data_IF_312744539426
#
_entry.id   IF_312744539426
#
_cell.length_a   1.000
_cell.length_b   1.000
_cell.length_c   1.000
_cell.angle_alpha   90.00
_cell.angle_beta   90.00
_cell.angle_gamma   90.00
#
_symmetry.space_group_name_H-M   'P 1'
#
loop_
_entity.id
_entity.type
_entity.pdbx_description
1 polymer ?
#
# COMPACT_ATOMS: atom_id res chain seq x y z
N UNK A 1 -22.87 -16.14 -39.11
CA UNK A 1 -22.80 -15.42 -37.78
C UNK A 1 -21.58 -16.25 -37.33
N UNK A 2 -19.98 -15.38 -37.27
CA UNK A 2 -19.11 -15.46 -36.89
C UNK A 2 -19.11 -15.41 -35.43
N UNK A 3 -18.62 -16.12 -34.60
CA UNK A 3 -18.54 -16.16 -32.85
C UNK A 3 -16.95 -15.77 -32.67
N UNK A 4 -17.12 -14.73 -32.85
CA UNK A 4 -16.03 -13.55 -31.67
C UNK A 4 -15.09 -14.26 -30.76
N UNK A 5 -14.75 -15.96 -30.51
CA UNK A 5 -14.27 -16.28 -29.44
C UNK A 5 -13.25 -15.13 -29.33
N UNK A 6 -13.31 -14.10 -28.07
CA UNK A 6 -12.72 -13.37 -27.05
C UNK A 6 -11.40 -14.59 -26.63
N UNK A 7 -10.28 -15.24 -27.36
CA UNK A 7 -9.29 -15.74 -26.88
C UNK A 7 -8.78 -14.76 -25.65
N UNK A 8 -9.04 -15.08 -24.00
CA UNK A 8 -8.32 -14.92 -22.91
C UNK A 8 -6.90 -14.44 -23.27
N UNK A 9 -6.41 -13.42 -23.06
CA UNK A 9 -5.26 -12.68 -22.72
C UNK A 9 -4.58 -13.66 -22.94
N UNK A 10 -3.05 -13.72 -23.75
CA UNK A 10 -1.99 -14.66 -23.25
C UNK A 10 -2.10 -14.18 -21.34
N UNK A 11 -1.70 -14.94 -20.57
CA UNK A 11 -1.32 -14.40 -19.10
C UNK A 11 0.22 -14.52 -18.87
N UNK A 12 1.06 -15.43 -20.26
CA UNK A 12 2.25 -15.17 -19.55
C UNK A 12 3.10 -14.05 -19.97
N UNK A 13 2.54 -13.12 -21.06
CA UNK A 13 3.28 -11.91 -20.97
C UNK A 13 2.82 -10.93 -20.54
N UNK A 14 2.14 -11.48 -19.33
CA UNK A 14 1.58 -10.33 -18.21
C UNK A 14 2.11 -10.29 -17.19
N UNK A 15 2.65 -8.59 -16.65
CA UNK A 15 2.76 -9.04 -14.78
C UNK A 15 1.61 -9.20 -14.40
N UNK A 16 1.21 -9.84 -12.71
CA UNK A 16 0.16 -9.60 -12.34
C UNK A 16 1.02 -8.98 -11.27
N UNK A 17 0.19 -8.02 -10.44
CA UNK A 17 0.51 -7.16 -9.28
C UNK A 17 -0.58 -7.72 -8.36
N UNK A 18 -0.02 -8.20 -7.24
CA UNK A 18 -1.16 -8.38 -6.13
C UNK A 18 -0.86 -7.65 -4.70
N UNK A 19 -1.43 -6.63 -5.09
CA UNK A 19 -1.22 -5.25 -3.51
C UNK A 19 -1.96 -5.19 -2.76
N UNK A 20 -1.92 -4.74 -1.66
CA UNK A 20 -2.66 -3.90 -0.27
C UNK A 20 -3.82 -2.95 -1.25
N UNK A 21 -5.02 -3.33 -0.67
CA UNK A 21 -6.29 -2.98 -1.42
C UNK A 21 -6.33 -0.92 -1.15
N UNK A 22 -5.34 -0.91 -0.26
CA UNK A 22 -5.23 0.35 0.57
C UNK A 22 -4.39 1.77 -0.83
N UNK A 23 -3.90 0.83 -1.27
CA UNK A 23 -2.46 1.14 -2.42
C UNK A 23 -2.78 1.23 -3.89
N UNK A 24 -4.22 0.87 -3.92
CA UNK A 24 -4.71 0.08 -5.27
C UNK A 24 -4.46 1.04 -6.50
N UNK A 25 -4.89 2.52 -6.12
CA UNK A 25 -4.96 4.04 -6.70
C UNK A 25 -3.30 4.63 -7.43
N UNK A 26 -2.56 4.21 -6.33
CA UNK A 26 -1.30 4.34 -6.20
C UNK A 26 -0.25 3.43 -7.86
N UNK A 27 -0.91 2.17 -7.15
CA UNK A 27 0.21 1.20 -8.48
C UNK A 27 -0.86 1.40 -9.03
N UNK A 28 -2.36 1.95 -9.82
CA UNK A 28 -2.72 2.19 -11.00
C UNK A 28 -2.11 3.53 -11.39
N UNK A 29 -2.09 4.64 -10.66
CA UNK A 29 -1.18 5.51 -10.96
C UNK A 29 0.01 5.61 -11.46
N UNK A 30 0.85 4.66 -10.78
CA UNK A 30 2.44 4.79 -11.51
C UNK A 30 2.03 3.67 -12.90
N UNK A 31 1.18 2.66 -12.81
CA UNK A 31 1.07 1.27 -14.12
C UNK A 31 0.62 2.96 -15.10
N UNK A 32 0.01 3.92 -15.30
CA UNK A 32 -0.39 4.67 -16.40
C UNK A 32 0.77 5.86 -16.23
N UNK A 33 1.27 5.91 -15.17
CA UNK A 33 2.52 7.16 -15.49
C UNK A 33 3.85 6.75 -16.00
N UNK A 34 4.13 4.77 -15.95
CA UNK A 34 4.74 4.42 -16.76
C UNK A 34 4.76 3.75 -17.93
N UNK A 35 3.44 3.79 -18.29
CA UNK A 35 2.76 3.33 -19.78
C UNK A 35 3.11 1.58 -19.57
N UNK A 36 3.00 0.93 -18.54
CA UNK A 36 2.87 -0.05 -17.84
C UNK A 36 1.33 -1.22 -18.46
N UNK A 37 0.76 -1.40 -19.83
CA UNK A 37 -0.24 -1.81 -20.31
C UNK A 37 -0.41 -3.17 -19.96
N UNK A 38 0.54 -4.27 -20.09
CA UNK A 38 0.47 -5.40 -19.56
C UNK A 38 0.29 -5.62 -18.19
N UNK A 39 0.60 -4.27 -17.26
CA UNK A 39 0.69 -4.90 -15.95
C UNK A 39 -0.75 -4.64 -15.32
N UNK A 40 -1.20 -6.07 -15.04
CA UNK A 40 -2.49 -6.25 -14.37
C UNK A 40 -2.47 -6.34 -12.42
N UNK A 41 -3.15 -5.74 -11.94
CA UNK A 41 -3.72 -5.62 -10.37
C UNK A 41 -4.85 -6.24 -10.13
N UNK A 42 -4.57 -7.31 -9.41
CA UNK A 42 -5.50 -7.84 -7.82
C UNK A 42 -5.03 -7.30 -6.50
N UNK A 43 -6.24 -7.16 -5.64
CA UNK A 43 -5.48 -6.33 -4.35
C UNK A 43 -6.44 -7.37 -2.98
N UNK A 44 -5.43 -8.03 -2.28
CA UNK A 44 -6.21 -8.34 -1.18
C UNK A 44 -7.12 -7.54 -0.32
N UNK A 45 -7.91 -7.68 0.32
CA UNK A 45 -8.86 -6.85 1.47
C UNK A 45 -7.94 -5.90 1.90
N UNK A 46 -8.61 -4.54 1.92
CA UNK A 46 -7.65 -3.41 2.57
C UNK A 46 -7.70 -3.37 4.20
N UNK A 47 -8.84 -4.38 4.48
CA UNK A 47 -9.08 -4.25 6.04
C UNK A 47 -7.75 -5.04 6.61
N UNK A 48 -7.40 -5.86 5.92
CA UNK A 48 -6.22 -7.05 6.23
C UNK A 48 -4.38 -5.79 6.70
N UNK A 49 -4.74 -4.55 6.63
CA UNK A 49 -3.60 -3.25 6.79
C UNK A 49 -3.84 -3.55 8.73
N UNK A 50 -4.82 -4.05 9.18
CA UNK A 50 -5.40 -4.04 10.80
C UNK A 50 -4.85 -5.58 11.12
N UNK A 51 -5.11 -6.60 10.13
CA UNK A 51 -4.90 -7.67 10.67
C UNK A 51 -3.64 -8.33 9.56
N UNK A 52 -2.30 -7.97 9.87
CA UNK A 52 -1.06 -8.73 9.08
C UNK A 52 -1.12 -9.85 8.86
N UNK A 53 -1.98 -10.46 10.46
CA UNK A 53 -1.53 -12.37 10.63
C UNK A 53 -2.42 -12.88 9.47
N UNK A 54 -3.27 -12.32 8.64
CA UNK A 54 -4.48 -12.33 7.33
C UNK A 54 -3.28 -12.13 6.55
N UNK A 55 -2.49 -11.74 6.09
CA UNK A 55 -1.67 -11.40 4.62
C UNK A 55 -0.91 -12.24 3.95
N UNK A 56 -0.27 -12.84 5.19
CA UNK A 56 0.55 -14.17 4.32
C UNK A 56 -0.34 -15.28 3.88
N UNK A 57 -1.31 -15.81 4.51
CA UNK A 57 -1.96 -17.23 4.25
C UNK A 57 -2.99 -16.47 3.17
N UNK A 58 -3.25 -15.35 3.07
CA UNK A 58 -4.05 -15.05 1.80
C UNK A 58 -3.14 -14.76 0.18
N UNK A 59 -1.88 -14.06 0.32
CA UNK A 59 -1.40 -13.89 -0.33
C UNK A 59 -0.65 -15.20 -1.08
N UNK A 60 -0.53 -16.05 -0.39
CA UNK A 60 0.08 -18.14 -0.72
C UNK A 60 -1.72 -18.31 -1.40
N UNK A 61 -2.13 -18.30 -1.25
CA UNK A 61 -3.57 -18.73 -2.02
C UNK A 61 -3.74 -17.90 -2.90
N UNK A 62 -3.41 -16.48 -3.17
CA UNK A 62 -3.95 -15.30 -4.22
C UNK A 62 -2.89 -15.42 -5.41
N UNK A 63 -1.23 -16.11 -4.89
CA UNK A 63 -0.22 -16.73 -6.01
C UNK A 63 -0.82 -18.18 -6.39
N UNK A 64 -1.08 -18.80 -5.90
CA UNK A 64 -0.91 -20.07 -6.10
C UNK A 64 -2.36 -20.29 -7.35
N UNK A 65 -3.31 -19.31 -7.04
CA UNK A 65 -4.55 -19.02 -7.97
C UNK A 65 -3.92 -18.58 -9.26
N UNK A 66 -3.36 -17.51 -9.11
CA UNK A 66 -2.72 -16.72 -10.15
C UNK A 66 -2.16 -17.72 -11.11
N UNK A 67 -0.98 -18.38 -10.49
CA UNK A 67 -0.89 -19.37 -11.30
C UNK A 67 -1.29 -20.44 -12.41
N UNK A 68 -2.01 -20.77 -11.19
CA UNK A 68 -3.34 -21.63 -11.87
C UNK A 68 -4.06 -20.93 -13.44
N UNK A 69 -3.68 -19.70 -13.28
CA UNK A 69 -4.74 -18.50 -14.40
C UNK A 69 -4.01 -18.51 -15.72
N UNK A 70 -2.31 -18.83 -15.57
CA UNK A 70 -1.32 -19.11 -16.11
C UNK A 70 -0.51 -17.69 -16.16
N UNK A 71 0.02 -16.58 -14.85
CA UNK A 71 0.49 -15.80 -15.20
C UNK A 71 2.01 -16.49 -14.33
N UNK A 72 3.27 -15.92 -15.12
CA UNK A 72 4.01 -16.58 -14.75
C UNK A 72 5.10 -15.56 -14.28
N UNK A 73 4.57 -14.11 -14.55
CA UNK A 73 5.51 -13.09 -13.87
C UNK A 73 4.35 -12.51 -12.86
N UNK A 74 4.59 -12.53 -11.52
CA UNK A 74 3.63 -11.98 -10.40
C UNK A 74 5.12 -11.32 -8.84
N UNK A 75 4.43 -10.09 -8.99
CA UNK A 75 4.64 -8.80 -8.16
C UNK A 75 4.10 -9.11 -7.23
N UNK A 76 4.47 -8.98 -5.99
CA UNK A 76 3.82 -8.62 -4.62
C UNK A 76 3.96 -7.23 -4.15
N UNK A 77 2.71 -6.66 -4.45
CA UNK A 77 2.41 -5.60 -3.78
C UNK A 77 2.41 -4.87 -2.65
N UNK A 78 3.22 -5.70 -1.61
CA UNK A 78 3.40 -5.65 -0.09
C UNK A 78 4.73 -6.00 0.29
N UNK A 79 5.07 -4.49 1.29
CA UNK A 79 6.27 -4.62 2.20
C UNK A 79 5.85 -5.78 3.30
N UNK A 80 6.96 -5.80 4.60
CA UNK A 80 6.42 -7.02 5.45
C UNK A 80 5.37 -6.37 5.98
N UNK A 81 5.00 -5.52 6.06
CA UNK A 81 3.38 -4.72 6.61
C UNK A 81 3.02 -5.35 8.15
N UNK A 82 4.40 -5.25 9.09
CA UNK A 82 3.93 -5.88 9.81
C UNK A 82 3.40 -7.54 9.93
N UNK A 83 3.71 -8.64 9.11
CA UNK A 83 3.80 -9.61 9.05
C UNK A 83 5.13 -10.65 9.73
N UNK A 84 5.94 -10.17 10.25
CA UNK A 84 6.90 -10.52 10.91
C UNK A 84 7.78 -11.68 10.30
N UNK A 85 8.20 -11.33 9.07
CA UNK A 85 8.60 -12.08 8.15
C UNK A 85 7.92 -13.52 7.44
N UNK A 86 7.08 -13.49 8.12
CA UNK A 86 5.49 -14.31 7.76
C UNK A 86 5.45 -14.33 6.19
N UNK A 87 5.63 -13.44 5.53
CA UNK A 87 5.33 -13.06 4.06
C UNK A 87 6.54 -13.50 3.64
N UNK A 88 7.35 -13.26 3.80
CA UNK A 88 8.66 -13.54 3.31
C UNK A 88 9.10 -14.95 3.20
N UNK A 89 8.45 -15.62 4.22
CA UNK A 89 8.58 -17.14 3.85
C UNK A 89 7.49 -17.42 2.45
N UNK A 90 6.39 -17.23 2.20
CA UNK A 90 5.41 -17.40 1.20
C UNK A 90 6.06 -16.69 -0.42
N UNK A 91 6.61 -16.02 -0.32
CA UNK A 91 7.71 -15.02 -1.58
C UNK A 91 8.67 -16.18 -1.10
N UNK A 92 9.25 -16.63 -0.83
CA UNK A 92 10.64 -17.27 -1.20
C UNK A 92 9.87 -19.11 -1.26
N UNK A 93 8.45 -19.64 -0.65
CA UNK A 93 8.10 -20.58 -1.26
C UNK A 93 7.64 -20.41 -2.78
N UNK A 94 7.14 -19.59 -3.17
CA UNK A 94 6.54 -19.18 -4.56
C UNK A 94 7.77 -18.34 -5.67
N UNK A 95 8.93 -18.32 -4.98
CA UNK A 95 9.49 -18.16 -5.93
C UNK A 95 9.47 -16.67 -6.75
N UNK A 96 8.55 -15.79 -6.35
CA UNK A 96 7.84 -14.46 -6.61
C UNK A 96 9.26 -13.14 -5.83
N UNK A 97 8.74 -12.23 -6.05
CA UNK A 97 9.32 -10.73 -5.64
C UNK A 97 8.45 -10.03 -4.84
N UNK A 98 8.44 -9.21 -3.93
CA UNK A 98 7.74 -8.55 -3.54
C UNK A 98 8.49 -6.59 -3.04
N UNK A 99 7.47 -5.40 -3.27
CA UNK A 99 7.94 -4.49 -2.53
C UNK A 99 9.30 -4.71 -1.39
N UNK A 100 10.25 -4.01 -1.31
CA UNK A 100 10.79 -3.97 -0.50
C UNK A 100 10.69 -3.20 1.20
N UNK A 101 11.29 -3.73 2.07
CA UNK A 101 11.06 -2.84 3.50
C UNK A 101 10.40 -2.98 4.03
N UNK A 102 9.55 -1.84 5.51
CA UNK A 102 9.06 -2.55 6.43
C UNK A 102 7.42 -2.64 6.33
N UNK A 103 7.08 -1.64 5.41
CA UNK A 103 5.47 -1.07 5.30
C UNK A 103 5.71 0.11 3.91
N UNK A 104 4.54 0.65 3.57
CA UNK A 104 3.77 1.27 2.32
C UNK A 104 4.84 2.86 3.10
N UNK A 105 5.00 3.23 4.03
CA UNK A 105 5.41 4.47 4.09
C UNK A 105 6.64 4.36 4.34
N UNK A 106 7.14 3.59 4.37
CA UNK A 106 9.08 3.72 3.92
C UNK A 106 9.24 3.79 2.34
N UNK A 107 8.74 3.24 1.49
CA UNK A 107 8.91 2.59 0.15
C UNK A 107 8.30 4.07 -0.12
N UNK A 108 7.08 4.98 -0.06
CA UNK A 108 6.64 6.10 0.02
C UNK A 108 7.88 7.10 0.01
N UNK A 109 8.26 7.34 1.37
CA UNK A 109 9.53 8.23 1.45
C UNK A 109 10.72 7.75 0.51
N UNK A 110 10.82 6.22 -0.28
CA UNK A 110 11.81 6.58 -0.28
C UNK A 110 13.04 5.58 0.58
N UNK A 111 13.21 4.45 0.58
CA UNK A 111 14.46 3.45 1.56
C UNK A 111 15.34 3.97 2.28
N UNK A 112 15.70 4.51 1.50
CA UNK A 112 16.93 5.59 1.53
C UNK A 112 16.60 6.84 2.75
N UNK A 113 15.55 7.74 2.20
CA UNK A 113 15.35 8.70 2.99
C UNK A 113 14.30 8.63 4.41
N UNK A 114 13.76 7.19 4.56
CA UNK A 114 12.95 6.69 5.38
C UNK A 114 14.49 6.10 6.67
N UNK A 115 15.29 5.87 6.04
CA UNK A 115 16.67 5.37 6.88
C UNK A 115 17.03 6.06 7.86
N UNK A 116 17.00 7.31 7.05
CA UNK A 116 17.67 8.78 7.58
C UNK A 116 16.74 9.24 8.69
N UNK A 117 15.59 9.25 8.93
CA UNK A 117 14.62 9.80 9.68
C UNK A 117 13.57 8.79 10.09
N UNK A 118 13.82 7.76 10.54
CA UNK A 118 13.09 6.43 11.15
C UNK A 118 13.29 6.66 12.36
N UNK A 119 14.07 6.98 13.03
CA UNK A 119 14.36 7.53 14.73
C UNK A 119 13.69 8.88 15.25
N UNK A 120 13.62 9.43 14.34
CA UNK A 120 13.27 10.41 14.19
C UNK A 120 11.30 10.65 14.24
N UNK A 121 11.20 9.58 13.56
CA UNK A 121 9.58 9.58 13.57
C UNK A 121 9.12 8.51 14.01
N UNK A 122 9.65 7.96 15.40
CA UNK A 122 9.18 6.91 16.17
C UNK A 122 8.06 7.39 16.76
N UNK A 123 7.43 8.18 17.30
CA UNK A 123 6.61 9.08 17.68
C UNK A 123 5.56 10.01 16.78
N UNK A 124 5.75 9.27 15.66
CA UNK A 124 4.69 10.04 14.26
C UNK A 124 3.75 8.69 13.89
N UNK A 125 2.37 9.90 13.89
CA UNK A 125 1.57 9.28 13.02
C UNK A 125 1.09 9.40 11.50
N UNK A 126 1.54 8.20 10.89
CA UNK A 126 1.49 8.43 9.13
C UNK A 126 0.42 8.88 8.78
N UNK A 127 -0.06 9.11 7.56
CA UNK A 127 -1.11 8.93 6.97
C UNK A 127 -0.53 9.80 5.62
N UNK A 128 -1.25 8.86 4.15
CA UNK A 128 -1.28 8.88 3.42
C UNK A 128 -2.63 9.48 2.65
N UNK A 129 -2.77 9.86 1.20
CA UNK A 129 -3.66 9.94 0.32
C UNK A 129 -5.06 9.14 0.50
N UNK A 130 -4.60 7.90 0.84
CA UNK A 130 -5.31 6.93 0.80
C UNK A 130 -6.15 7.43 2.02
N UNK A 131 -5.44 7.37 3.41
CA UNK A 131 -6.11 7.44 4.13
C UNK A 131 -7.05 9.12 4.45
N UNK A 132 -6.58 9.75 4.07
CA UNK A 132 -6.92 11.24 3.71
C UNK A 132 -8.38 11.10 3.01
N UNK A 133 -8.38 9.93 1.42
CA UNK A 133 -9.94 9.75 1.17
C UNK A 133 -10.84 8.94 1.95
N UNK A 134 -10.25 8.14 2.81
CA UNK A 134 -11.20 7.13 3.38
C UNK A 134 -10.82 7.66 4.88
N UNK A 135 -10.81 8.65 5.38
CA UNK A 135 -10.51 8.89 6.85
C UNK A 135 -11.74 8.70 7.47
N UNK A 136 -13.31 8.35 7.18
CA UNK A 136 -13.91 8.26 8.08
C UNK A 136 -14.21 6.53 7.98
N UNK A 137 -13.96 5.79 7.21
CA UNK A 137 -14.23 4.28 6.85
C UNK A 137 -13.06 3.55 7.37
N UNK A 138 -11.96 3.79 7.25
CA UNK A 138 -10.82 3.45 7.60
C UNK A 138 -9.75 3.82 8.69
N UNK A 139 -10.18 5.01 9.21
CA UNK A 139 -9.65 5.44 10.91
C UNK A 139 -10.30 5.81 11.53
N UNK A 140 -11.83 6.55 11.27
CA UNK A 140 -12.41 6.81 12.45
C UNK A 140 -12.72 5.90 12.95
N UNK A 141 -14.09 5.03 12.14
CA UNK A 141 -14.85 3.88 12.50
C UNK A 141 -14.37 2.99 12.91
N UNK A 142 -12.88 2.04 12.30
CA UNK A 142 -12.59 1.15 12.60
C UNK A 142 -11.54 1.01 14.03
N UNK A 143 -11.28 2.62 14.49
CA UNK A 143 -11.16 2.54 15.84
C UNK A 143 -12.12 3.36 16.51
N UNK A 144 -13.19 2.93 16.50
CA UNK A 144 -14.23 3.23 17.37
C UNK A 144 -14.50 5.18 17.68
N UNK A 145 -13.52 5.91 16.71
CA UNK A 145 -13.51 7.11 17.30
C UNK A 145 -14.65 8.00 17.67
N UNK A 146 -15.08 7.82 15.75
CA UNK A 146 -17.15 8.48 15.65
C UNK A 146 -18.16 8.30 16.77
N UNK A 147 -17.90 7.47 17.80
CA UNK A 147 -18.72 7.17 18.95
C UNK A 147 -17.95 7.29 20.36
N UNK A 148 -16.68 7.34 20.52
CA UNK A 148 -15.94 6.87 21.93
C UNK A 148 -14.67 8.29 20.94
N UNK A 149 -14.64 9.48 21.60
CA UNK A 149 -13.42 10.75 20.80
C UNK A 149 -13.14 10.56 22.49
N UNK A 150 -13.11 9.78 23.41
CA UNK A 150 -12.20 9.87 24.15
C UNK A 150 -10.90 8.73 24.19
N UNK A 151 -11.67 7.98 23.26
CA UNK A 151 -10.13 7.06 22.76
C UNK A 151 -9.03 7.38 22.17
N UNK A 152 -9.18 9.11 21.60
CA UNK A 152 -7.79 9.80 20.61
C UNK A 152 -7.11 9.64 21.81
N UNK A 153 -7.14 10.02 23.29
CA UNK A 153 -6.12 9.98 24.13
C UNK A 153 -5.52 8.76 24.27
N UNK A 154 -5.94 7.88 24.45
CA UNK A 154 -5.70 6.70 24.60
C UNK A 154 -4.87 6.18 23.86
N UNK A 155 -5.33 5.93 22.23
CA UNK A 155 -4.70 5.84 20.95
C UNK A 155 -2.95 6.89 20.68
N UNK A 156 -3.86 7.90 20.46
CA UNK A 156 -3.09 9.00 20.02
C UNK A 156 -1.85 10.06 21.49
N UNK A 157 -2.18 9.90 22.37
CA UNK A 157 -1.49 10.41 23.57
C UNK A 157 -0.11 10.02 23.50
N UNK A 158 0.72 9.21 23.16
CA UNK A 158 2.25 9.36 22.98
C UNK A 158 2.47 9.76 21.86
N UNK A 159 2.18 10.22 20.67
CA UNK A 159 2.02 10.63 19.27
C UNK A 159 2.48 12.20 19.53
N UNK A 160 3.87 12.24 18.64
CA UNK A 160 3.68 14.12 18.62
C UNK A 160 3.56 14.76 17.38
N UNK A 161 3.38 14.17 16.50
CA UNK A 161 3.08 14.71 15.09
C UNK A 161 2.38 13.64 14.31
N UNK A 162 1.47 13.87 13.64
CA UNK A 162 1.32 13.31 12.17
C UNK A 162 2.00 13.69 11.31
N UNK A 163 2.25 13.10 10.58
CA UNK A 163 3.18 12.96 9.28
C UNK A 163 2.45 12.55 7.86
N UNK A 164 1.74 13.78 7.35
CA UNK A 164 1.26 13.30 6.02
C UNK A 164 2.32 13.18 5.04
N UNK A 165 2.51 11.63 4.22
CA UNK A 165 3.47 11.22 3.18
C UNK A 165 2.08 11.95 2.03
N UNK A 166 2.05 12.81 1.23
CA UNK A 166 1.45 13.38 -0.11
C UNK A 166 1.99 12.63 -0.89
N UNK A 167 1.37 11.24 -1.80
CA UNK A 167 1.25 11.10 -3.01
C UNK A 167 0.80 11.82 -4.09
N UNK A 168 0.17 12.55 -3.98
CA UNK A 168 -0.43 13.74 -5.15
C UNK A 168 -0.54 15.30 -4.16
N UNK A 169 -0.15 16.69 -5.35
CA UNK A 169 -0.50 17.83 -5.03
C UNK A 169 -1.76 18.33 -4.86
N UNK A 170 -2.30 17.38 -4.08
CA UNK A 170 -4.11 17.55 -3.84
C UNK A 170 -4.44 18.76 -2.59
N UNK A 171 -4.84 20.05 -2.72
CA UNK A 171 -5.23 20.72 -1.56
C UNK A 171 -6.80 20.22 -0.92
N UNK A 172 -7.10 19.84 -1.42
CA UNK A 172 -8.23 19.01 -0.61
C UNK A 172 -8.03 18.20 0.71
N UNK A 173 -7.22 17.05 0.08
CA UNK A 173 -6.32 16.26 1.11
C UNK A 173 -5.51 16.53 2.10
N UNK A 174 -4.87 17.67 1.63
CA UNK A 174 -4.17 18.51 2.64
C UNK A 174 -4.98 18.96 4.29
N UNK A 175 -5.97 19.38 3.43
CA UNK A 175 -7.26 20.23 4.45
C UNK A 175 -7.63 18.87 5.63
N UNK A 176 -7.32 17.28 4.96
CA UNK A 176 -8.05 16.46 5.44
C UNK A 176 -7.17 16.33 6.61
N UNK A 177 -5.90 15.89 6.44
CA UNK A 177 -4.74 15.82 7.03
C UNK A 177 -4.47 16.44 8.29
N UNK A 178 -4.31 18.28 7.80
CA UNK A 178 -4.44 19.35 8.87
C UNK A 178 -5.77 18.66 9.75
N UNK A 179 -6.57 19.05 9.52
CA UNK A 179 -7.98 18.56 9.79
C UNK A 179 -7.77 17.49 11.35
N UNK A 180 -7.12 16.03 10.75
CA UNK A 180 -6.74 14.94 11.63
C UNK A 180 -5.63 15.43 12.35
N UNK A 181 -4.92 15.93 12.39
CA UNK A 181 -4.15 16.33 13.56
C UNK A 181 -4.34 17.30 14.34
N UNK A 182 -5.07 18.25 14.22
CA UNK A 182 -6.11 19.11 14.83
C UNK A 182 -6.79 18.33 15.97
N UNK A 183 -7.67 17.34 15.14
CA UNK A 183 -8.72 16.50 16.02
C UNK A 183 -7.88 15.74 16.76
N UNK A 184 -6.74 14.71 16.45
CA UNK A 184 -6.14 13.90 17.29
C UNK A 184 -4.51 15.20 18.39
N UNK A 185 -4.91 16.62 18.60
CA UNK A 185 -3.77 17.28 19.27
C UNK A 185 -2.49 16.81 18.71
N UNK A 186 -1.70 16.69 17.51
CA UNK A 186 -0.35 16.33 16.87
C UNK A 186 0.19 17.60 16.30
N UNK A 187 0.97 18.16 16.29
CA UNK A 187 1.26 18.81 15.36
C UNK A 187 1.43 18.05 13.71
N UNK A 188 1.12 18.99 13.02
CA UNK A 188 0.94 18.54 11.10
C UNK A 188 2.17 19.17 10.81
N UNK A 189 2.93 17.91 10.03
CA UNK A 189 3.89 17.88 9.02
C UNK A 189 3.58 17.51 7.78
N UNK A 190 3.60 17.79 6.47
CA UNK A 190 3.24 17.05 5.24
C UNK A 190 4.65 17.08 4.71
N UNK A 191 4.57 15.86 4.09
CA UNK A 191 5.63 14.96 3.41
C UNK A 191 5.73 15.26 1.81
N UNK A 192 5.66 15.87 1.08
CA UNK A 192 5.65 15.47 -0.41
C UNK A 192 6.43 14.11 -1.07
N UNK A 193 5.81 13.12 -1.16
CA UNK A 193 6.69 11.98 -1.45
C UNK A 193 6.73 11.34 -2.64
N UNK A 194 5.68 11.80 -3.34
CA UNK A 194 5.21 11.02 -4.92
C UNK A 194 4.52 9.45 -4.23
N UNK A 195 5.16 8.67 -5.31
CA UNK A 195 4.86 7.32 -4.93
C UNK A 195 6.30 6.35 -4.94
N UNK A 196 7.53 7.67 -4.00
CA UNK A 196 8.93 6.76 -4.11
C UNK A 196 8.87 5.46 -4.52
N UNK A 197 9.33 4.90 -3.95
CA UNK A 197 10.25 3.21 -4.62
C UNK A 197 9.19 2.48 -5.49
N UNK A 198 7.92 2.69 -4.91
CA UNK A 198 6.99 1.78 -5.78
C UNK A 198 7.03 2.03 -7.22
N UNK A 199 7.58 3.59 -7.39
CA UNK A 199 7.35 3.57 -9.13
C UNK A 199 8.77 2.79 -9.45
N UNK A 200 9.87 2.73 -8.81
CA UNK A 200 11.04 1.98 -9.24
C UNK A 200 10.69 0.61 -9.08
N UNK A 201 10.43 -0.06 -8.23
CA UNK A 201 10.37 -1.19 -7.89
C UNK A 201 9.41 -1.75 -9.08
N UNK A 202 8.22 -1.27 -9.55
CA UNK A 202 7.23 -1.65 -10.34
C UNK A 202 7.97 -1.50 -11.81
N UNK A 203 8.20 -0.35 -12.20
CA UNK A 203 9.68 -0.18 -13.53
C UNK A 203 10.46 -1.45 -13.43
N UNK A 204 10.96 -1.98 -12.38
CA UNK A 204 11.88 -3.16 -12.35
C UNK A 204 11.25 -4.09 -12.57
N UNK A 205 10.37 -4.63 -12.38
CA UNK A 205 9.30 -6.03 -12.25
C UNK A 205 9.12 -5.93 -13.42
N UNK A 206 8.22 -4.64 -13.85
CA UNK A 206 7.70 -4.99 -15.62
C UNK A 206 8.76 -5.38 -16.81
N UNK A 207 9.96 -4.96 -16.58
CA UNK A 207 11.15 -5.20 -17.47
C UNK A 207 11.61 -6.86 -17.64
N UNK A 208 11.04 -8.06 -16.61
CA UNK A 208 11.32 -8.83 -16.33
C UNK A 208 10.10 -9.69 -16.56
N UNK A 209 9.06 -9.54 -16.88
CA UNK A 209 8.00 -9.70 -17.23
C UNK A 209 7.83 -9.59 -18.84
#
# INVERSE_FOLDING_TARGET
>A
MVKTQKTKPNQTDRLLVIACGMIAREVLAVKEQLGLDHLELTCLPAEFHFYPDRIAPAMDRAIEKAKTEGYEHIFVGYADCGTGGLLDRVIEKHGVERMAGPHCFAFYQGMEAYAKIADDDMMSFYMTDFLCRQFDAFFMKPLGLDKHPELIKDYFGNYEKLVYLAQTDDPELDKVAEKAAALLGLAYERRATGYGDLTVEMAQAAKVA
#
